data_IF_194576043711
#
_entry.id   IF_194576043711
#
_cell.length_a   1.000
_cell.length_b   1.000
_cell.length_c   1.000
_cell.angle_alpha   90.00
_cell.angle_beta   90.00
_cell.angle_gamma   90.00
#
_symmetry.space_group_name_H-M   'P 1'
#
loop_
_entity.id
_entity.type
_entity.pdbx_description
1 polymer ?
#
# COMPACT_ATOMS: atom_id res chain seq x y z
N UNK A 1 -66.30 -54.22 30.42
CA UNK A 1 -66.20 -54.66 31.85
C UNK A 1 -64.82 -54.11 32.34
N UNK A 2 -64.99 -53.09 32.97
CA UNK A 2 -63.70 -52.28 33.42
C UNK A 2 -63.41 -53.19 34.37
N UNK A 3 -61.89 -52.96 34.75
CA UNK A 3 -61.44 -52.36 36.33
C UNK A 3 -59.97 -51.72 35.68
N UNK A 4 -59.79 -50.12 36.44
CA UNK A 4 -59.59 -49.71 37.30
C UNK A 4 -57.80 -49.77 37.53
N UNK A 5 -56.99 -48.40 37.22
CA UNK A 5 -56.15 -47.94 38.35
C UNK A 5 -55.52 -48.64 39.35
N UNK A 6 -54.01 -48.82 39.55
CA UNK A 6 -52.90 -49.08 40.26
C UNK A 6 -52.18 -47.95 40.03
N UNK A 7 -51.57 -46.86 41.25
CA UNK A 7 -50.73 -45.57 40.75
C UNK A 7 -49.22 -46.51 40.83
N UNK A 8 -48.61 -45.87 40.66
CA UNK A 8 -46.86 -45.49 40.88
C UNK A 8 -45.77 -44.45 40.79
N UNK A 9 -46.37 -43.61 41.89
CA UNK A 9 -44.65 -42.85 42.49
C UNK A 9 -43.78 -42.28 41.46
N UNK A 10 -44.24 -40.70 41.42
CA UNK A 10 -42.64 -39.49 40.64
C UNK A 10 -41.73 -40.59 41.24
N UNK A 11 -40.48 -40.78 39.91
CA UNK A 11 -39.04 -40.85 40.14
C UNK A 11 -38.10 -39.49 40.45
N UNK A 12 -37.45 -39.04 41.36
CA UNK A 12 -36.60 -38.04 41.69
C UNK A 12 -35.70 -37.70 40.40
N UNK A 13 -35.82 -36.32 39.53
CA UNK A 13 -35.56 -35.56 38.81
C UNK A 13 -33.55 -35.72 38.73
N UNK A 14 -33.20 -36.37 37.80
CA UNK A 14 -31.83 -36.39 37.71
C UNK A 14 -31.24 -35.16 37.29
N UNK A 15 -30.64 -34.77 37.72
CA UNK A 15 -29.58 -32.82 37.62
C UNK A 15 -29.24 -33.06 35.99
N UNK A 16 -30.10 -32.64 34.90
CA UNK A 16 -29.35 -32.54 33.22
C UNK A 16 -28.44 -31.27 33.84
N UNK A 17 -27.08 -32.03 32.83
CA UNK A 17 -25.57 -31.18 33.22
C UNK A 17 -24.97 -30.74 31.51
N UNK A 18 -26.05 -29.50 31.81
CA UNK A 18 -26.05 -28.30 31.16
C UNK A 18 -24.93 -27.12 31.54
N UNK A 19 -23.82 -27.74 31.76
CA UNK A 19 -22.74 -26.45 31.86
C UNK A 19 -22.74 -25.67 31.02
N UNK A 20 -23.24 -24.15 30.82
CA UNK A 20 -22.90 -23.30 30.52
C UNK A 20 -21.23 -23.33 29.28
N UNK A 21 -21.84 -23.42 28.46
CA UNK A 21 -20.97 -23.46 26.96
C UNK A 21 -21.00 -22.08 26.82
N UNK A 22 -20.17 -21.47 27.72
CA UNK A 22 -19.76 -19.93 27.81
C UNK A 22 -19.84 -19.18 26.07
N UNK A 23 -20.14 -18.44 25.52
CA UNK A 23 -19.89 -18.36 24.12
C UNK A 23 -18.84 -17.98 23.66
N UNK A 24 -18.00 -19.07 22.92
CA UNK A 24 -16.95 -18.20 22.03
C UNK A 24 -17.19 -17.21 21.10
N UNK A 25 -17.04 -16.70 22.04
CA UNK A 25 -17.24 -14.72 21.07
C UNK A 25 -16.58 -15.27 19.44
N UNK A 26 -18.28 -14.99 18.75
CA UNK A 26 -17.86 -15.24 16.92
C UNK A 26 -16.52 -14.26 16.99
N UNK A 27 -14.87 -14.59 16.27
CA UNK A 27 -13.92 -13.50 15.97
C UNK A 27 -14.83 -12.25 15.18
N UNK A 28 -14.00 -11.29 15.69
CA UNK A 28 -14.94 -9.92 15.14
C UNK A 28 -14.85 -10.07 13.43
N UNK A 29 -15.79 -9.48 13.04
CA UNK A 29 -15.89 -9.62 11.37
C UNK A 29 -15.50 -8.61 11.06
N UNK A 30 -13.91 -9.06 10.31
CA UNK A 30 -13.11 -8.69 9.45
C UNK A 30 -13.76 -7.72 8.58
N UNK A 31 -13.47 -6.11 8.73
CA UNK A 31 -13.34 -5.26 8.09
C UNK A 31 -13.95 -4.99 6.31
N UNK A 32 -14.78 -4.16 5.92
CA UNK A 32 -14.33 -3.89 4.46
C UNK A 32 -13.29 -3.69 3.62
N UNK A 33 -12.42 -2.48 4.79
CA UNK A 33 -11.20 -1.70 4.77
C UNK A 33 -9.94 -2.85 4.46
N UNK A 34 -10.03 -4.09 5.69
CA UNK A 34 -9.28 -5.24 5.82
C UNK A 34 -9.35 -6.50 4.76
N UNK A 35 -10.66 -6.73 4.30
CA UNK A 35 -11.00 -7.57 3.10
C UNK A 35 -10.62 -6.88 1.52
N UNK A 36 -10.73 -5.59 1.63
CA UNK A 36 -10.14 -5.55 0.16
C UNK A 36 -8.41 -5.14 -0.06
N UNK A 37 -7.88 -4.85 1.33
CA UNK A 37 -6.76 -4.74 1.67
C UNK A 37 -6.08 -6.44 1.44
N UNK A 38 -6.59 -7.29 2.32
CA UNK A 38 -6.22 -8.90 1.72
C UNK A 38 -6.37 -9.57 0.22
N UNK A 39 -7.63 -9.05 0.25
CA UNK A 39 -7.71 -9.59 -1.70
C UNK A 39 -6.72 -8.52 -2.63
N UNK A 40 -6.16 -7.64 -2.51
CA UNK A 40 -5.04 -7.30 -3.15
C UNK A 40 -3.68 -7.74 -2.74
N UNK A 41 -3.66 -7.55 -1.56
CA UNK A 41 -2.02 -8.30 -1.05
C UNK A 41 -2.31 -9.60 -1.70
N UNK A 42 -3.59 -10.53 -1.78
CA UNK A 42 -3.60 -12.25 -2.45
C UNK A 42 -3.32 -12.21 -4.32
N UNK A 43 -3.65 -10.62 -4.47
CA UNK A 43 -3.59 -10.79 -6.02
C UNK A 43 -2.01 -10.78 -6.14
N UNK A 44 -1.70 -9.35 -5.49
CA UNK A 44 -0.12 -9.30 -5.66
C UNK A 44 0.74 -10.75 -5.46
N UNK A 45 0.59 -11.37 -4.55
CA UNK A 45 1.57 -12.19 -3.71
C UNK A 45 0.44 -13.17 -2.63
N UNK A 46 -0.06 -13.94 -2.78
CA UNK A 46 -0.86 -15.18 -2.07
C UNK A 46 0.34 -15.45 -1.31
N UNK A 47 1.59 -16.05 -1.71
CA UNK A 47 2.43 -16.79 -0.91
C UNK A 47 3.45 -15.90 -0.51
N UNK A 48 3.75 -14.59 -0.24
CA UNK A 48 4.93 -13.77 -0.21
C UNK A 48 4.92 -13.48 1.25
N UNK A 49 5.51 -12.67 1.72
CA UNK A 49 5.48 -12.16 3.27
C UNK A 49 4.90 -10.46 2.36
N UNK A 50 4.34 -9.85 3.55
CA UNK A 50 3.98 -8.27 3.38
C UNK A 50 4.20 -7.59 4.66
N UNK A 51 4.60 -6.05 4.10
CA UNK A 51 4.91 -5.10 5.15
C UNK A 51 4.27 -4.24 4.95
N UNK A 52 3.08 -3.76 6.16
CA UNK A 52 2.51 -2.94 5.90
C UNK A 52 3.20 -1.53 6.84
N UNK A 53 2.62 0.25 6.85
CA UNK A 53 3.26 0.54 7.16
C UNK A 53 1.75 1.82 7.33
N UNK A 54 1.94 2.31 9.07
CA UNK A 54 0.93 3.62 8.95
C UNK A 54 1.88 4.55 9.29
N UNK A 55 0.83 6.25 8.59
CA UNK A 55 1.30 7.10 9.28
C UNK A 55 0.51 7.80 9.52
N UNK A 56 0.74 9.08 10.92
CA UNK A 56 -0.16 9.88 11.19
C UNK A 56 -0.50 11.12 9.98
N UNK A 57 -2.23 11.15 9.86
CA UNK A 57 -2.59 11.96 8.57
C UNK A 57 -2.51 14.03 9.07
N UNK A 58 -2.02 14.03 10.43
CA UNK A 58 -2.22 15.50 11.14
C UNK A 58 -0.70 16.08 10.64
N UNK A 59 0.35 15.44 10.00
CA UNK A 59 1.51 15.81 9.88
C UNK A 59 2.03 15.40 8.38
N UNK A 60 2.82 16.48 7.86
CA UNK A 60 3.22 16.30 6.21
C UNK A 60 4.45 15.09 6.18
N UNK A 61 4.93 15.56 7.45
CA UNK A 61 6.30 14.09 7.41
C UNK A 61 6.55 13.55 8.70
N UNK A 62 6.80 12.50 9.61
CA UNK A 62 7.72 12.13 10.59
C UNK A 62 7.60 10.51 10.38
N UNK A 63 8.27 9.67 10.89
CA UNK A 63 8.05 8.17 11.25
C UNK A 63 6.62 7.80 11.10
N UNK A 64 6.61 6.54 10.70
CA UNK A 64 5.38 5.83 10.84
C UNK A 64 4.89 5.39 12.74
N UNK A 65 3.62 5.58 12.76
CA UNK A 65 3.24 5.09 14.18
C UNK A 65 3.02 3.90 14.12
N UNK A 66 2.82 2.86 13.15
CA UNK A 66 3.19 2.39 13.43
C UNK A 66 3.37 0.63 11.93
N UNK A 67 4.54 -0.26 12.06
CA UNK A 67 4.88 -0.99 11.14
C UNK A 67 4.69 -2.13 11.45
N UNK A 68 4.42 -3.33 10.51
CA UNK A 68 4.03 -4.57 10.52
C UNK A 68 4.66 -5.37 9.65
N UNK A 69 5.96 -6.56 9.40
CA UNK A 69 6.25 -7.35 8.33
C UNK A 69 5.57 -8.60 9.16
N UNK A 70 4.65 -8.93 8.06
CA UNK A 70 3.79 -10.48 8.29
C UNK A 70 4.58 -11.45 7.44
N UNK A 71 4.46 -12.74 7.82
CA UNK A 71 4.78 -13.90 7.42
C UNK A 71 3.86 -13.90 5.97
N UNK A 72 4.03 -15.43 5.75
CA UNK A 72 3.29 -15.51 4.48
C UNK A 72 1.92 -16.27 4.97
N UNK A 73 1.07 -16.18 4.79
CA UNK A 73 -0.14 -16.74 5.31
C UNK A 73 -1.13 -15.57 6.21
N UNK A 74 -0.22 -14.58 6.83
CA UNK A 74 -0.53 -13.96 8.23
C UNK A 74 -1.89 -12.97 7.84
N UNK A 75 -3.05 -13.54 7.31
CA UNK A 75 -4.00 -12.48 6.89
C UNK A 75 -4.89 -12.51 8.23
N UNK A 76 -4.90 -12.46 8.93
CA UNK A 76 -5.76 -12.41 10.10
C UNK A 76 -5.23 -11.15 11.00
N UNK A 77 -3.44 -11.06 10.86
CA UNK A 77 -2.69 -10.31 11.27
C UNK A 77 -2.75 -9.31 10.44
N UNK A 78 -2.85 -9.04 9.44
CA UNK A 78 -3.10 -8.05 8.65
C UNK A 78 -4.54 -7.48 8.73
N UNK A 79 -5.41 -8.46 9.05
CA UNK A 79 -6.86 -7.85 9.11
C UNK A 79 -6.71 -6.81 10.30
N UNK A 80 -5.98 -7.47 10.67
CA UNK A 80 -5.98 -6.42 12.79
C UNK A 80 -5.22 -5.50 12.94
N UNK A 81 -4.32 -5.18 11.79
CA UNK A 81 -3.59 -4.28 11.45
C UNK A 81 -4.34 -3.09 10.91
N UNK A 82 -4.73 -3.78 9.94
CA UNK A 82 -5.97 -3.32 8.95
C UNK A 82 -7.11 -2.27 9.69
N UNK A 83 -7.23 -3.12 10.20
CA UNK A 83 -8.68 -2.50 11.52
C UNK A 83 -8.69 -1.72 12.11
N UNK A 84 -7.59 -1.68 13.03
CA UNK A 84 -6.90 -0.94 13.74
C UNK A 84 -6.47 0.55 13.96
N UNK A 85 -6.23 0.93 12.38
CA UNK A 85 -5.76 1.90 11.64
C UNK A 85 -6.32 2.67 10.60
N UNK A 86 -7.15 2.20 9.83
CA UNK A 86 -7.98 2.72 8.81
C UNK A 86 -8.80 3.52 9.50
N UNK A 87 -8.93 4.81 8.92
CA UNK A 87 -9.76 6.07 8.59
C UNK A 87 -9.20 6.40 9.90
N UNK A 88 -8.15 6.30 10.83
CA UNK A 88 -7.31 7.15 11.87
C UNK A 88 -5.50 7.42 10.96
N UNK A 89 -5.47 6.64 10.11
CA UNK A 89 -4.12 6.50 9.50
C UNK A 89 -4.00 6.01 8.17
N UNK A 90 -2.77 6.75 7.73
CA UNK A 90 -2.53 6.62 6.15
C UNK A 90 -1.68 5.64 6.15
N UNK A 91 -2.78 3.65 5.18
CA UNK A 91 -1.96 2.72 5.71
C UNK A 91 -1.20 2.94 3.94
N UNK A 92 -0.28 1.94 4.09
CA UNK A 92 0.91 1.52 2.77
C UNK A 92 1.21 0.57 3.02
N UNK A 93 1.60 -0.51 1.97
CA UNK A 93 2.54 -1.69 1.51
C UNK A 93 4.14 -0.86 1.34
N UNK A 94 4.79 -1.97 1.94
CA UNK A 94 6.34 -2.49 0.66
C UNK A 94 5.64 -3.53 -0.49
N UNK A 95 5.85 -2.31 -1.16
CA UNK A 95 5.64 -3.04 -2.91
C UNK A 95 6.08 -4.36 -3.11
N UNK A 96 7.32 -4.67 -2.64
CA UNK A 96 8.17 -5.87 -3.01
C UNK A 96 8.12 -6.72 -1.73
N UNK A 97 9.00 -7.83 -1.61
CA UNK A 97 8.54 -8.93 -0.81
C UNK A 97 9.73 -8.66 0.33
N UNK A 98 9.55 -8.44 1.09
CA UNK A 98 10.42 -8.39 2.94
C UNK A 98 11.43 -9.61 2.61
N UNK A 99 11.87 -9.34 3.31
CA UNK A 99 13.25 -10.97 3.16
C UNK A 99 12.37 -11.44 4.94
N UNK A 100 13.13 -12.88 5.11
CA UNK A 100 12.86 -13.53 6.13
C UNK A 100 13.06 -13.26 7.73
N UNK A 101 14.22 -12.07 7.87
CA UNK A 101 14.85 -11.37 8.42
C UNK A 101 14.22 -9.68 8.95
N UNK A 102 13.79 -9.29 7.96
CA UNK A 102 13.13 -8.16 7.93
C UNK A 102 12.47 -7.37 9.13
N UNK A 103 12.81 -6.31 9.85
CA UNK A 103 12.06 -5.79 11.02
C UNK A 103 11.00 -5.89 10.90
N UNK A 104 10.58 -5.42 11.77
CA UNK A 104 9.15 -4.53 12.38
C UNK A 104 9.12 -3.39 11.99
N UNK A 105 9.33 -2.68 10.85
CA UNK A 105 9.38 -1.21 10.92
C UNK A 105 8.99 -1.22 9.33
N UNK A 106 9.41 0.74 8.98
CA UNK A 106 9.65 1.16 7.05
C UNK A 106 11.05 0.50 7.27
N UNK A 107 10.38 -0.77 5.73
CA UNK A 107 11.31 -1.20 5.29
C UNK A 107 12.55 0.05 4.75
N UNK A 108 13.70 -0.96 4.22
CA UNK A 108 14.72 -0.03 3.08
C UNK A 108 15.06 -1.03 2.17
N UNK A 109 15.79 -0.75 1.53
CA UNK A 109 16.30 -1.87 0.25
C UNK A 109 16.79 -2.89 0.49
N UNK A 110 17.81 -3.11 1.56
CA UNK A 110 18.41 -4.02 2.33
C UNK A 110 17.52 -4.70 2.64
N UNK A 111 16.23 -4.58 3.58
CA UNK A 111 15.53 -5.83 3.83
C UNK A 111 14.52 -6.38 2.88
N UNK A 112 14.37 -6.17 1.05
CA UNK A 112 13.61 -6.52 0.32
C UNK A 112 14.20 -8.17 0.28
N UNK A 113 13.61 -9.05 0.27
CA UNK A 113 14.20 -10.46 -0.01
C UNK A 113 13.85 -10.84 -1.96
N UNK A 114 12.88 -10.18 -2.36
CA UNK A 114 12.44 -10.66 -3.57
C UNK A 114 11.60 -9.27 -4.06
N UNK A 115 12.01 -8.95 -5.69
CA UNK A 115 11.39 -8.36 -6.44
C UNK A 115 10.94 -8.88 -7.16
N UNK A 116 9.09 -8.67 -6.91
CA UNK A 116 7.88 -9.07 -7.33
C UNK A 116 6.89 -8.50 -8.06
N UNK A 117 7.49 -6.97 -8.43
CA UNK A 117 6.71 -5.94 -9.24
C UNK A 117 8.26 -4.84 -9.28
N UNK A 118 7.42 -4.15 -10.69
CA UNK A 118 8.42 -2.70 -10.80
C UNK A 118 7.05 -1.99 -10.56
N UNK A 119 6.95 -0.92 -10.79
CA UNK A 119 5.58 0.31 -10.45
C UNK A 119 5.97 1.76 -10.78
N UNK A 120 5.21 2.47 -11.11
CA UNK A 120 5.20 4.27 -11.17
C UNK A 120 4.13 4.65 -10.17
N UNK A 121 4.11 5.54 -10.10
CA UNK A 121 3.27 6.44 -9.33
C UNK A 121 2.92 8.09 -9.59
N UNK A 122 1.86 8.61 -9.93
CA UNK A 122 1.47 9.80 -10.71
C UNK A 122 0.56 10.61 -10.25
N UNK A 123 1.10 11.48 -9.46
CA UNK A 123 0.34 12.56 -9.01
C UNK A 123 -0.18 13.57 -9.93
N UNK A 124 -1.50 14.05 -9.86
CA UNK A 124 -2.03 15.54 -10.43
C UNK A 124 -0.72 16.82 -10.34
N UNK A 125 -0.43 17.05 -11.68
CA UNK A 125 0.81 18.01 -11.45
C UNK A 125 -0.06 19.13 -10.52
N UNK A 126 1.22 20.26 -9.82
CA UNK A 126 1.13 21.13 -9.04
C UNK A 126 0.54 22.60 -9.91
N UNK A 127 -0.25 23.28 -9.34
CA UNK A 127 -0.88 24.24 -10.12
C UNK A 127 -2.50 23.80 -10.85
N UNK A 128 -2.69 22.62 -11.37
CA UNK A 128 -3.76 22.88 -11.77
C UNK A 128 -5.06 22.10 -11.43
N UNK A 129 -5.99 22.42 -11.26
CA UNK A 129 -7.25 21.97 -10.09
C UNK A 129 -7.42 20.85 -10.45
N UNK A 130 -7.60 20.31 -9.10
CA UNK A 130 -7.42 18.70 -8.62
C UNK A 130 -7.95 17.75 -8.92
N UNK A 131 -9.31 17.96 -9.38
CA UNK A 131 -10.25 17.49 -10.23
C UNK A 131 -10.28 17.17 -11.73
N UNK A 132 -10.19 17.91 -12.43
CA UNK A 132 -9.66 18.30 -13.88
C UNK A 132 -7.83 17.45 -14.01
N UNK A 133 -7.47 17.52 -12.88
CA UNK A 133 -6.04 16.50 -13.43
C UNK A 133 -6.45 15.69 -12.86
N UNK A 134 -7.23 15.09 -12.33
CA UNK A 134 -7.23 13.68 -11.78
C UNK A 134 -7.86 13.05 -12.86
N UNK A 135 -8.79 13.49 -13.76
CA UNK A 135 -9.70 13.73 -14.65
C UNK A 135 -8.46 13.03 -16.26
N UNK A 136 -7.49 13.51 -16.12
CA UNK A 136 -6.46 13.51 -16.97
C UNK A 136 -6.25 12.56 -16.86
N UNK A 137 -5.80 11.95 -15.66
CA UNK A 137 -4.72 10.67 -14.79
C UNK A 137 -5.84 9.85 -15.02
N UNK A 138 -6.97 9.54 -14.88
CA UNK A 138 -8.11 8.43 -15.13
C UNK A 138 -7.86 8.48 -16.71
N UNK A 139 -8.03 9.43 -17.32
CA UNK A 139 -7.62 9.17 -19.11
C UNK A 139 -6.48 8.56 -19.76
N UNK A 140 -5.53 8.43 -19.29
CA UNK A 140 -4.47 8.40 -19.29
C UNK A 140 -4.59 6.49 -18.74
N UNK A 141 -5.08 6.58 -17.32
CA UNK A 141 -5.36 5.09 -16.85
C UNK A 141 -5.91 3.95 -18.09
N UNK A 142 -6.82 4.46 -18.46
CA UNK A 142 -7.64 3.88 -19.40
C UNK A 142 -7.19 3.86 -20.67
N UNK A 143 -6.13 4.59 -21.25
CA UNK A 143 -5.01 4.16 -22.34
C UNK A 143 -4.50 3.32 -21.99
N UNK A 144 -3.75 3.17 -20.74
CA UNK A 144 -2.79 2.14 -20.11
C UNK A 144 -3.42 0.77 -20.45
N UNK A 145 -4.76 0.59 -20.23
CA UNK A 145 -5.16 -0.69 -20.31
C UNK A 145 -4.86 -1.33 -21.29
N UNK A 146 -4.88 -0.74 -22.72
CA UNK A 146 -5.08 -1.37 -23.92
C UNK A 146 -3.56 -0.70 -24.48
N UNK A 147 -2.13 -0.65 -23.96
CA UNK A 147 -1.20 -0.43 -24.32
C UNK A 147 -0.55 -1.38 -24.46
N UNK A 148 1.32 -1.54 -25.15
CA UNK A 148 1.78 -1.96 -25.47
C UNK A 148 2.02 -3.22 -24.15
N UNK A 149 2.77 -2.85 -22.93
CA UNK A 149 2.53 -3.26 -21.73
C UNK A 149 1.63 -2.65 -20.48
N UNK A 150 0.61 -3.44 -20.54
CA UNK A 150 -0.59 -3.10 -19.99
C UNK A 150 -0.42 -3.16 -18.31
N UNK A 151 -0.55 -2.57 -17.49
CA UNK A 151 -0.47 -2.65 -16.07
C UNK A 151 -1.03 -3.87 -15.50
N UNK A 152 -0.29 -4.53 -15.02
CA UNK A 152 -1.23 -5.70 -14.13
C UNK A 152 -2.25 -5.03 -12.95
N UNK A 153 -2.10 -4.23 -12.68
CA UNK A 153 -2.93 -3.40 -11.49
C UNK A 153 -2.97 -1.97 -11.90
N UNK A 154 -3.90 -1.20 -11.34
CA UNK A 154 -3.91 0.01 -11.24
C UNK A 154 -4.97 0.42 -9.89
N UNK A 155 -4.15 1.39 -9.19
CA UNK A 155 -4.69 1.56 -8.13
C UNK A 155 -5.15 3.14 -8.36
N UNK A 156 -6.14 3.59 -7.71
CA UNK A 156 -6.25 5.05 -7.23
C UNK A 156 -6.29 4.84 -6.36
N UNK A 157 -4.98 5.77 -5.78
CA UNK A 157 -4.56 6.22 -4.32
C UNK A 157 -5.12 6.96 -3.54
N UNK A 158 -6.27 7.82 -4.34
CA UNK A 158 -6.97 9.04 -3.64
C UNK A 158 -6.24 10.10 -4.30
N UNK A 159 -4.55 10.07 -3.97
CA UNK A 159 -4.13 11.45 -4.09
C UNK A 159 -3.67 11.01 -5.87
N UNK A 160 -3.59 10.08 -6.66
CA UNK A 160 -2.64 9.90 -7.88
C UNK A 160 -3.31 8.73 -7.93
N UNK A 161 -2.50 8.05 -8.99
CA UNK A 161 -2.52 6.56 -9.76
C UNK A 161 -1.40 5.95 -9.63
N UNK A 162 -1.87 4.42 -8.94
CA UNK A 162 -0.25 3.84 -8.87
C UNK A 162 -0.13 2.68 -9.96
N UNK A 163 0.80 2.35 -10.65
CA UNK A 163 0.92 1.14 -11.50
C UNK A 163 1.64 0.32 -11.25
N UNK A 164 1.55 -0.87 -10.90
CA UNK A 164 2.11 -2.12 -11.06
C UNK A 164 1.96 -3.20 -12.17
N UNK A 165 3.60 -3.53 -12.46
CA UNK A 165 3.74 -4.41 -12.92
C UNK A 165 4.44 -6.22 -12.54
N UNK A 166 3.45 -6.55 -12.58
CA UNK A 166 3.90 -8.03 -11.40
C UNK A 166 4.95 -8.86 -12.19
N UNK A 167 5.88 -9.39 -12.07
CA UNK A 167 6.83 -10.15 -12.30
C UNK A 167 6.38 -11.85 -11.86
N UNK A 168 6.52 -12.32 -13.49
CA UNK A 168 6.21 -13.92 -13.28
C UNK A 168 6.82 -14.82 -12.92
N UNK A 169 8.48 -14.35 -12.43
CA UNK A 169 9.07 -14.60 -11.48
C UNK A 169 9.62 -13.84 -10.16
N UNK A 170 9.75 -14.18 -9.44
CA UNK A 170 10.33 -13.27 -8.10
C UNK A 170 11.64 -13.17 -8.22
N UNK A 171 12.22 -11.63 -8.59
CA UNK A 171 13.53 -11.60 -8.91
C UNK A 171 14.73 -11.91 -7.36
N UNK A 172 16.04 -12.28 -7.40
CA UNK A 172 17.06 -11.84 -6.39
C UNK A 172 17.40 -10.28 -6.71
N UNK A 173 17.07 -9.49 -5.48
CA UNK A 173 17.60 -8.21 -5.53
C UNK A 173 19.30 -8.17 -5.58
N UNK A 174 20.25 -9.13 -5.69
CA UNK A 174 21.48 -9.04 -5.93
C UNK A 174 21.47 -8.72 -6.68
N UNK A 175 20.95 -9.73 -7.78
CA UNK A 175 21.22 -9.55 -9.78
C UNK A 175 20.51 -8.38 -10.32
N UNK A 176 19.01 -8.01 -9.57
CA UNK A 176 18.01 -7.58 -10.51
C UNK A 176 17.98 -5.98 -9.47
N UNK A 177 18.72 -5.67 -8.55
CA UNK A 177 18.24 -4.04 -8.39
C UNK A 177 18.50 -2.91 -9.18
N UNK A 178 19.55 -3.13 -10.19
CA UNK A 178 20.03 -2.04 -10.67
C UNK A 178 18.62 -2.07 -11.97
N UNK A 179 18.13 -2.99 -12.35
CA UNK A 179 17.38 -3.30 -13.47
C UNK A 179 16.05 -2.89 -13.20
N UNK A 180 15.71 -3.59 -12.31
CA UNK A 180 14.38 -2.82 -11.71
C UNK A 180 13.92 -1.63 -10.99
N UNK A 181 14.94 -0.76 -10.82
CA UNK A 181 14.90 0.63 -10.80
C UNK A 181 15.37 1.47 -11.73
N UNK A 182 15.77 1.19 -12.75
CA UNK A 182 15.92 1.79 -14.16
C UNK A 182 14.80 1.48 -14.73
N UNK A 183 14.04 -0.04 -14.89
CA UNK A 183 13.12 -0.28 -15.39
C UNK A 183 11.42 0.61 -14.53
N UNK A 184 11.58 0.93 -13.33
CA UNK A 184 11.06 1.87 -12.55
C UNK A 184 10.74 3.14 -13.09
N UNK A 185 12.04 3.73 -13.32
CA UNK A 185 12.20 4.92 -13.46
C UNK A 185 12.16 5.20 -15.30
N UNK A 186 12.04 4.15 -16.20
CA UNK A 186 11.74 4.26 -17.09
C UNK A 186 10.32 4.31 -17.52
N UNK A 187 9.17 3.71 -16.57
CA UNK A 187 8.05 3.76 -16.71
C UNK A 187 7.49 4.87 -16.02
N UNK A 188 8.23 5.76 -14.83
CA UNK A 188 7.90 6.92 -14.21
C UNK A 188 7.64 7.88 -15.30
N UNK A 189 8.94 7.90 -15.60
CA UNK A 189 9.27 8.61 -17.20
C UNK A 189 8.31 8.98 -18.28
N UNK A 190 7.79 7.62 -18.84
CA UNK A 190 6.83 7.55 -19.99
C UNK A 190 5.66 8.07 -19.41
N UNK A 191 5.30 8.03 -18.22
CA UNK A 191 3.77 8.17 -17.40
C UNK A 191 3.83 9.68 -16.92
N UNK A 192 5.31 10.78 -17.15
CA UNK A 192 5.08 11.86 -16.54
C UNK A 192 5.21 12.05 -14.77
N UNK A 193 5.35 10.50 -14.51
CA UNK A 193 5.25 10.09 -12.64
C UNK A 193 6.33 10.79 -12.01
N UNK A 194 6.14 10.43 -11.02
CA UNK A 194 7.35 10.35 -9.65
C UNK A 194 8.80 9.97 -9.91
N UNK A 195 9.60 10.00 -9.08
CA UNK A 195 10.76 9.46 -8.99
C UNK A 195 10.65 8.58 -7.47
N UNK A 196 9.84 6.63 -8.22
CA UNK A 196 9.45 6.27 -6.71
C UNK A 196 9.80 5.14 -7.22
N UNK A 197 11.11 4.60 -8.02
CA UNK A 197 11.49 3.70 -8.48
C UNK A 197 11.94 2.57 -7.58
N UNK A 198 12.76 2.81 -5.80
CA UNK A 198 13.39 2.48 -5.60
C UNK A 198 12.82 1.31 -4.60
N UNK A 199 13.24 -0.06 -4.74
CA UNK A 199 13.04 -1.59 -4.29
C UNK A 199 12.11 -1.66 -3.49
N UNK A 200 12.06 -0.80 -2.48
CA UNK A 200 11.39 -0.60 -0.92
C UNK A 200 10.44 0.57 -0.81
N UNK A 201 10.00 1.03 -2.27
CA UNK A 201 8.67 1.90 -1.97
C UNK A 201 7.65 1.64 -1.48
N UNK A 202 7.09 2.63 -0.73
CA UNK A 202 5.48 2.49 0.18
C UNK A 202 4.66 2.85 -1.22
N UNK A 203 3.45 1.79 -1.19
CA UNK A 203 2.12 1.95 -1.61
C UNK A 203 1.33 2.05 -1.35
N UNK A 204 0.46 2.77 -1.36
CA UNK A 204 -1.27 3.12 -0.72
C UNK A 204 -1.44 1.61 -0.62
N UNK A 205 -2.01 1.25 0.14
CA UNK A 205 -3.10 0.28 0.59
C UNK A 205 -4.20 0.38 0.07
N UNK A 206 -4.60 -0.23 -0.46
CA UNK A 206 -6.42 0.01 -1.16
C UNK A 206 -7.01 -0.93 -0.07
N UNK A 207 -8.51 -0.52 -0.04
CA UNK A 207 -9.44 -0.32 1.19
C UNK A 207 -9.58 0.56 2.02
N UNK A 208 -8.62 1.36 2.26
CA UNK A 208 -8.64 2.27 3.54
C UNK A 208 -8.41 4.00 2.76
N UNK A 209 -9.21 5.01 2.77
CA UNK A 209 -8.89 6.64 2.61
C UNK A 209 -7.46 6.83 2.94
N UNK A 210 -7.22 7.42 1.65
CA UNK A 210 -6.54 8.52 1.74
C UNK A 210 -6.70 9.95 2.59
N UNK A 211 -5.98 10.01 3.69
CA UNK A 211 -6.03 11.31 4.27
C UNK A 211 -5.47 12.46 4.10
N UNK A 212 -5.70 13.49 3.33
CA UNK A 212 -5.04 14.17 3.28
C UNK A 212 -4.24 14.97 4.48
N UNK A 213 -3.06 15.55 4.65
CA UNK A 213 -2.79 17.03 5.96
C UNK A 213 -3.70 18.00 5.80
N UNK A 214 -3.39 18.43 6.79
CA UNK A 214 -4.09 20.07 6.98
C UNK A 214 -3.06 21.08 5.66
N UNK A 215 -1.99 20.97 5.28
CA UNK A 215 -1.52 21.39 4.39
C UNK A 215 -2.33 21.11 2.85
N UNK A 216 -2.07 19.87 2.85
CA UNK A 216 -3.14 19.57 1.54
C UNK A 216 -4.41 20.08 1.58
N UNK A 217 -5.40 20.01 2.79
CA UNK A 217 -6.71 20.45 2.83
C UNK A 217 -6.74 21.73 2.02
N UNK A 218 -6.05 22.60 2.68
CA UNK A 218 -5.60 24.22 2.10
C UNK A 218 -5.44 24.33 0.41
N UNK A 219 -5.30 23.16 0.27
CA UNK A 219 -4.65 22.80 -1.86
C UNK A 219 -6.09 22.46 -2.20
N UNK A 220 -7.24 22.04 -1.41
CA UNK A 220 -8.09 21.44 -2.34
C UNK A 220 -7.86 20.19 -2.12
N UNK A 221 -7.54 19.21 -2.13
CA UNK A 221 -7.03 17.66 -1.50
C UNK A 221 -7.96 17.34 -0.95
N UNK A 222 -9.49 16.80 -0.77
CA UNK A 222 -10.08 16.07 -0.11
C UNK A 222 -9.68 14.28 0.02
N UNK A 223 -10.72 13.84 1.25
CA UNK A 223 -10.70 12.52 1.27
C UNK A 223 -10.72 11.56 0.57
N UNK A 224 -10.07 10.47 0.26
CA UNK A 224 -10.90 10.06 -0.92
C UNK A 224 -10.35 8.24 -0.69
N UNK A 225 -11.45 7.51 -1.22
CA UNK A 225 -10.85 5.84 -1.04
C UNK A 225 -9.99 5.70 -1.28
N UNK A 226 -8.46 4.80 -1.46
CA UNK A 226 -7.62 4.48 -2.12
C UNK A 226 -8.42 2.57 -2.58
N UNK A 227 -8.34 2.83 -4.16
CA UNK A 227 -9.19 1.26 -4.36
C UNK A 227 -8.13 1.04 -6.15
N UNK A 228 -8.34 -0.79 -5.75
CA UNK A 228 -8.05 -0.90 -7.19
C UNK A 228 -8.95 -0.71 -8.20
N UNK A 229 -8.81 -0.20 -9.25
CA UNK A 229 -9.47 0.22 -10.76
C UNK A 229 -9.69 -0.71 -11.45
N UNK A 230 -7.81 -1.53 -12.27
CA UNK A 230 -8.26 -2.73 -12.88
C UNK A 230 -7.58 -3.69 -11.76
N UNK A 231 -7.52 -4.83 -12.43
CA UNK A 231 -6.82 -6.07 -11.64
C UNK A 231 -7.03 -7.19 -12.19
N UNK A 232 -5.76 -7.76 -12.94
CA UNK A 232 -5.38 -8.57 -14.16
C UNK A 232 -3.91 -9.62 -13.32
N UNK A 233 -4.63 -10.44 -12.68
CA UNK A 233 -3.95 -11.34 -11.62
C UNK A 233 -3.05 -12.47 -13.04
N UNK A 234 -3.68 -12.94 -14.16
CA UNK A 234 -2.86 -13.77 -14.94
C UNK A 234 -1.96 -12.71 -15.78
N UNK A 235 -2.03 -11.59 -15.61
CA UNK A 235 -0.67 -10.94 -16.42
C UNK A 235 -0.15 -10.54 -15.80
N UNK A 236 1.25 -11.25 -16.55
CA UNK A 236 2.54 -11.39 -15.67
C UNK A 236 3.55 -11.36 -16.39
N UNK A 237 4.44 -10.07 -16.16
CA UNK A 237 5.99 -10.14 -17.05
C UNK A 237 7.03 -11.24 -16.55
N UNK A 238 7.84 -10.63 -17.43
CA UNK A 238 9.43 -11.26 -17.56
C UNK A 238 10.20 -9.99 -17.74
N UNK A 239 11.51 -9.72 -17.40
CA UNK A 239 12.02 -8.49 -17.53
C UNK A 239 12.23 -8.03 -18.92
N UNK A 240 12.51 -9.07 -19.88
CA UNK A 240 12.05 -9.11 -21.10
C UNK A 240 11.08 -8.19 -21.48
N UNK A 241 10.35 -8.76 -21.25
CA UNK A 241 8.92 -8.45 -21.64
C UNK A 241 8.50 -7.04 -21.44
N UNK A 242 8.78 -6.11 -20.58
CA UNK A 242 8.97 -4.62 -20.13
C UNK A 242 10.02 -3.70 -21.16
N UNK A 243 11.31 -4.86 -20.76
CA UNK A 243 12.34 -3.84 -21.44
C UNK A 243 12.54 -3.77 -22.92
N UNK A 244 11.97 -4.63 -23.76
CA UNK A 244 11.75 -4.62 -24.76
C UNK A 244 10.89 -3.42 -25.50
N UNK A 245 9.88 -2.70 -24.74
CA UNK A 245 8.81 -1.91 -25.20
C UNK A 245 9.54 -0.40 -24.53
N UNK A 246 9.86 -0.76 -23.27
CA UNK A 246 10.56 0.67 -22.59
C UNK A 246 11.90 0.15 -22.04
N UNK A 247 12.58 0.74 -22.25
CA UNK A 247 14.34 0.51 -22.18
C UNK A 247 14.19 1.23 -20.51
N UNK A 248 14.96 0.40 -19.74
CA UNK A 248 15.40 0.58 -18.15
C UNK A 248 16.36 2.21 -18.63
N UNK A 249 16.22 2.92 -17.98
CA UNK A 249 16.62 4.13 -17.26
C UNK A 249 18.10 3.86 -16.23
N UNK A 250 19.41 4.67 -16.64
CA UNK A 250 20.46 4.34 -15.46
C UNK A 250 20.21 5.48 -14.90
N UNK A 251 20.50 5.47 -13.77
CA UNK A 251 20.41 6.76 -12.63
C UNK A 251 21.29 7.69 -13.17
N UNK A 252 20.61 8.66 -12.78
CA UNK A 252 21.92 10.08 -13.04
C UNK A 252 22.94 10.28 -12.41
N UNK A 253 24.11 10.65 -13.01
CA UNK A 253 25.03 10.31 -12.31
C UNK A 253 25.03 11.52 -11.05
N UNK A 254 24.68 12.69 -11.28
CA UNK A 254 24.43 13.24 -9.96
C UNK A 254 23.02 13.25 -8.73
N UNK A 255 22.17 11.85 -9.02
CA UNK A 255 21.09 11.96 -8.50
C UNK A 255 21.53 11.46 -6.88
N UNK A 256 21.80 12.21 -5.98
CA UNK A 256 21.93 12.17 -4.62
C UNK A 256 20.95 11.12 -3.80
N UNK A 257 21.11 9.98 -2.69
CA UNK A 257 20.34 8.61 -2.59
C UNK A 257 19.11 9.52 -1.39
N UNK A 258 19.31 11.44 -1.47
CA UNK A 258 18.04 11.91 -0.86
C UNK A 258 17.52 11.95 -1.99
N UNK A 259 17.25 12.15 -3.10
CA UNK A 259 16.25 12.20 -3.92
C UNK A 259 14.92 11.40 -4.10
N UNK A 260 15.71 10.21 -3.50
CA UNK A 260 14.62 8.77 -3.89
C UNK A 260 13.81 9.14 -2.29
N UNK A 261 14.04 9.81 -1.61
CA UNK A 261 13.15 9.43 -0.51
C UNK A 261 12.21 10.78 0.53
N UNK A 262 11.43 10.63 -0.43
CA UNK A 262 10.55 11.75 0.30
C UNK A 262 9.46 11.17 0.88
N UNK A 263 9.90 10.83 2.04
CA UNK A 263 9.02 10.67 3.87
C UNK A 263 10.46 10.36 4.46
N UNK A 264 11.59 11.09 4.41
CA UNK A 264 12.31 11.80 5.74
C UNK A 264 13.05 13.00 5.67
N UNK A 265 13.29 13.82 6.53
CA UNK A 265 14.15 15.13 6.61
C UNK A 265 13.06 16.08 5.96
N UNK A 266 12.57 16.95 7.08
CA UNK A 266 12.57 18.47 6.64
C UNK A 266 13.64 18.74 7.70
N UNK A 267 14.93 19.49 7.18
CA UNK A 267 15.74 20.44 7.62
C UNK A 267 16.09 21.22 7.10
N UNK A 268 15.49 22.43 7.29
CA UNK A 268 16.61 24.08 6.76
C UNK A 268 17.57 24.09 5.39
N UNK A 269 16.92 24.88 4.69
CA UNK A 269 18.01 26.12 4.58
C UNK A 269 17.08 27.10 3.38
N UNK A 270 16.65 28.80 3.85
CA UNK A 270 17.88 29.36 4.15
C UNK A 270 17.45 30.85 5.06
N UNK A 271 18.55 31.46 6.35
CA UNK A 271 18.06 32.25 6.93
C UNK A 271 18.50 33.52 5.89
N UNK A 272 17.63 34.32 5.75
CA UNK A 272 17.47 35.60 5.61
C UNK A 272 19.09 36.16 6.04
N UNK A 273 20.02 36.56 5.23
CA UNK A 273 20.91 37.51 5.48
C UNK A 273 20.56 38.83 5.88
N UNK A 274 20.37 39.56 7.07
CA UNK A 274 20.68 41.00 7.55
C UNK A 274 21.62 41.53 7.37
N UNK A 275 21.75 41.76 6.01
CA UNK A 275 23.17 42.44 5.65
C UNK A 275 23.06 44.41 5.14
N UNK A 276 22.84 45.10 6.35
CA UNK A 276 22.75 46.49 6.08
C UNK A 276 23.11 47.39 5.03
N UNK A 277 22.57 47.82 4.25
CA UNK A 277 22.30 49.23 3.59
C UNK A 277 21.64 50.22 4.29
N UNK A 278 22.83 51.16 4.42
CA UNK A 278 22.39 52.85 4.63
C UNK A 278 22.30 53.34 3.76
N UNK A 279 20.70 54.08 3.56
CA UNK A 279 20.90 55.38 3.00
C UNK A 279 21.04 56.83 3.37
N UNK A 280 21.85 57.10 3.34
CA UNK A 280 22.57 58.91 3.29
C UNK A 280 21.17 59.56 2.89
N UNK A 281 20.99 61.01 3.62
CA UNK A 281 19.71 61.50 3.27
C UNK A 281 18.68 62.29 4.56
#
# INVERSE_FOLDING_TARGET
>A
MDPVNIQHVPTPAQPSVFGDVVGKARPPAISPAATEAIQFLKMIDATGRHNLVAFDPTVDSGPPIAARTFAAGDWSGIAEFVDRHSGTANLYLTANEPGATAPQGKLRKEHIGRIRAVYADVDPADGVEVERARDTLAAQAERLKAGAIPPTVIVDSGGGFQYLWLLKEKLDPAQFLSWAEGQGRALAHELGGDAVQNIDRLLRLPGSPNLPTPGKIAKGRVKRLARVILAEPGRRYKPTDLSSVVAPLAKPANATEETDAHIVDGVKLFRGNEGAMSWGG
#
